data_IF_891298903078
#
_entry.id   IF_891298903078
#
_cell.length_a   1.000
_cell.length_b   1.000
_cell.length_c   1.000
_cell.angle_alpha   90.00
_cell.angle_beta   90.00
_cell.angle_gamma   90.00
#
_symmetry.space_group_name_H-M   'P 1'
#
loop_
_entity.id
_entity.type
_entity.pdbx_description
1 polymer ?
#
# COMPACT_ATOMS: atom_id res chain seq x y z
N UNK A 1 9.77 15.38 30.07
CA UNK A 1 8.16 15.80 29.00
C UNK A 1 9.10 16.42 27.93
N UNK A 2 10.39 16.99 28.20
CA UNK A 2 10.99 17.82 26.83
C UNK A 2 11.29 16.96 25.28
N UNK A 3 11.54 15.67 25.77
CA UNK A 3 12.21 14.39 25.03
C UNK A 3 11.08 14.27 23.88
N UNK A 4 9.26 14.04 24.72
CA UNK A 4 8.45 13.51 23.86
C UNK A 4 7.49 15.09 23.14
N UNK A 5 7.72 16.00 23.61
CA UNK A 5 7.39 17.41 22.90
C UNK A 5 8.35 17.54 21.63
N UNK A 6 10.04 17.45 21.66
CA UNK A 6 11.03 17.43 20.85
C UNK A 6 10.68 16.60 19.66
N UNK A 7 10.27 15.05 19.99
CA UNK A 7 9.51 14.07 19.03
C UNK A 7 8.50 14.80 18.10
N UNK A 8 7.44 15.22 18.51
CA UNK A 8 6.28 15.51 17.97
C UNK A 8 6.76 16.59 17.00
N UNK A 9 7.43 17.37 17.28
CA UNK A 9 7.76 19.10 17.04
C UNK A 9 8.62 18.33 15.86
N UNK A 10 9.80 17.54 15.95
CA UNK A 10 10.61 17.35 14.94
C UNK A 10 9.76 16.45 13.59
N UNK A 11 9.16 15.42 14.24
CA UNK A 11 7.98 14.53 13.28
C UNK A 11 6.92 15.69 12.62
N UNK A 12 6.40 16.14 13.05
CA UNK A 12 5.42 17.05 12.09
C UNK A 12 6.26 18.15 11.33
N UNK A 13 7.37 18.65 11.60
CA UNK A 13 8.20 19.22 10.86
C UNK A 13 9.13 18.67 9.64
N UNK A 14 9.13 17.21 9.92
CA UNK A 14 9.87 16.42 8.64
C UNK A 14 8.89 16.00 7.72
N UNK A 15 7.48 15.74 7.97
CA UNK A 15 6.31 15.67 7.71
C UNK A 15 5.80 16.90 6.45
N UNK A 16 6.00 18.14 6.87
CA UNK A 16 5.91 19.58 6.33
C UNK A 16 6.92 19.62 5.02
N UNK A 17 8.49 19.23 5.85
CA UNK A 17 9.16 19.95 4.94
C UNK A 17 9.48 18.44 3.25
N UNK A 18 8.85 17.24 3.66
CA UNK A 18 8.67 15.82 2.88
C UNK A 18 7.72 16.78 1.84
N UNK A 19 6.47 17.14 2.59
CA UNK A 19 5.02 17.57 1.57
C UNK A 19 5.19 18.79 0.68
N UNK A 20 6.52 19.45 1.23
CA UNK A 20 6.83 21.12 0.83
C UNK A 20 8.14 20.40 -0.81
N UNK A 21 8.45 19.06 -0.18
CA UNK A 21 9.47 18.91 -1.19
C UNK A 21 10.80 19.32 -0.88
N UNK A 22 11.05 19.72 0.20
CA UNK A 22 12.69 19.63 0.58
C UNK A 22 13.28 19.02 1.31
N UNK A 23 13.77 18.12 0.95
CA UNK A 23 14.03 16.57 1.02
C UNK A 23 15.12 16.60 1.89
N UNK A 24 15.91 17.75 2.30
CA UNK A 24 17.15 17.90 2.72
C UNK A 24 16.80 18.18 4.41
N UNK A 25 15.88 19.30 4.69
CA UNK A 25 15.32 19.71 5.89
C UNK A 25 14.20 18.50 6.47
N UNK A 26 13.58 18.00 5.49
CA UNK A 26 12.45 16.69 6.17
C UNK A 26 13.55 15.46 6.26
N UNK A 27 14.83 15.02 5.84
CA UNK A 27 15.58 14.26 6.32
C UNK A 27 16.62 14.40 8.13
N UNK A 28 16.69 16.32 7.82
CA UNK A 28 17.11 16.49 9.39
C UNK A 28 16.21 16.33 10.54
N UNK A 29 14.96 16.80 9.96
CA UNK A 29 13.84 16.60 11.36
C UNK A 29 13.47 15.28 11.51
N UNK A 30 13.46 14.71 10.37
CA UNK A 30 13.35 13.06 10.98
C UNK A 30 14.75 12.03 11.66
N UNK A 31 15.25 12.86 11.58
CA UNK A 31 16.97 12.52 11.72
C UNK A 31 16.52 12.80 13.66
N UNK A 32 16.08 13.99 13.42
CA UNK A 32 16.16 14.78 14.83
C UNK A 32 14.79 14.08 15.59
N UNK A 33 13.74 13.43 15.17
CA UNK A 33 12.62 13.21 15.66
C UNK A 33 13.27 11.74 15.88
N UNK A 34 13.68 10.64 14.98
CA UNK A 34 14.32 9.55 15.19
C UNK A 34 15.50 9.34 16.89
N UNK A 35 16.30 10.46 16.83
CA UNK A 35 17.01 10.54 18.06
C UNK A 35 16.61 10.77 19.55
N UNK A 36 15.41 11.50 19.23
CA UNK A 36 14.15 11.76 20.63
C UNK A 36 13.52 10.62 20.59
N UNK A 37 12.83 9.68 20.21
CA UNK A 37 11.86 8.92 19.82
C UNK A 37 12.09 7.53 19.57
N UNK A 38 13.73 6.64 19.70
CA UNK A 38 14.04 5.92 19.29
C UNK A 38 13.25 4.70 19.02
N UNK A 39 12.31 4.51 20.05
CA UNK A 39 11.27 3.77 19.55
C UNK A 39 9.96 3.68 18.70
N UNK A 40 9.63 4.36 18.26
CA UNK A 40 8.93 5.10 17.20
C UNK A 40 8.63 4.86 15.42
N UNK A 41 8.09 3.74 15.23
CA UNK A 41 8.61 3.80 13.50
C UNK A 41 8.67 4.65 12.96
N UNK A 42 7.16 5.48 13.22
CA UNK A 42 7.48 7.26 12.26
C UNK A 42 8.34 7.62 11.53
N UNK A 43 9.33 8.05 12.31
CA UNK A 43 10.56 8.81 11.79
C UNK A 43 11.37 7.81 10.86
N UNK A 44 11.25 6.86 10.96
CA UNK A 44 11.95 5.70 9.84
C UNK A 44 11.39 5.64 9.05
N UNK A 45 10.09 5.46 9.06
CA UNK A 45 8.90 5.70 7.36
C UNK A 45 9.41 6.74 6.84
N UNK A 46 9.27 8.12 7.61
CA UNK A 46 9.63 9.43 6.80
C UNK A 46 10.64 9.21 5.95
N UNK A 47 12.06 9.28 7.36
CA UNK A 47 13.26 8.70 6.10
C UNK A 47 13.42 8.13 5.07
N UNK A 48 12.38 6.78 5.34
CA UNK A 48 12.34 5.84 4.14
C UNK A 48 11.73 6.52 2.82
N UNK A 49 10.66 7.58 3.02
CA UNK A 49 10.12 8.00 1.74
C UNK A 49 10.67 8.56 1.57
N UNK A 50 11.77 10.01 2.13
CA UNK A 50 12.59 10.58 1.89
C UNK A 50 13.72 10.42 0.77
N UNK A 51 14.17 8.42 1.06
CA UNK A 51 14.87 8.07 0.52
C UNK A 51 14.74 7.39 -0.88
N UNK A 52 13.22 7.07 -1.03
CA UNK A 52 12.21 6.73 -1.81
C UNK A 52 12.37 8.13 -3.13
N UNK A 53 12.57 9.13 -2.61
CA UNK A 53 12.15 10.09 -3.35
C UNK A 53 13.51 10.80 -4.05
N UNK A 54 14.22 9.85 -3.59
CA UNK A 54 15.65 10.42 -4.37
C UNK A 54 16.54 8.83 -5.29
N UNK A 55 15.51 8.57 -4.88
CA UNK A 55 15.52 6.65 -5.50
C UNK A 55 16.97 5.99 -5.35
N UNK A 56 16.94 6.57 -4.00
CA UNK A 56 18.33 5.36 -2.78
C UNK A 56 17.05 4.55 -2.71
N UNK A 57 17.24 3.66 -3.40
CA UNK A 57 16.29 2.23 -3.18
C UNK A 57 16.90 1.45 -1.74
N UNK A 58 18.21 0.86 -1.79
CA UNK A 58 18.37 0.23 -0.90
C UNK A 58 18.42 0.84 0.37
N UNK A 59 18.94 1.74 0.50
CA UNK A 59 18.49 2.71 2.08
C UNK A 59 17.12 3.23 2.17
N UNK A 60 16.37 3.46 1.85
CA UNK A 60 14.75 3.02 1.57
C UNK A 60 14.47 2.03 1.88
N UNK A 61 14.97 0.99 1.79
CA UNK A 61 14.26 -0.95 2.20
C UNK A 61 15.17 -0.99 3.70
N UNK A 62 16.34 -0.31 3.74
CA UNK A 62 16.73 -0.30 5.32
C UNK A 62 15.83 0.51 6.24
N UNK A 63 15.52 1.38 5.80
CA UNK A 63 14.77 2.14 6.51
C UNK A 63 13.56 1.69 6.98
N UNK A 64 12.56 1.17 6.04
CA UNK A 64 11.05 1.06 6.32
C UNK A 64 11.24 -0.51 6.75
N UNK A 65 12.71 -1.54 6.97
CA UNK A 65 12.96 -3.11 7.71
C UNK A 65 12.98 -2.22 9.22
N UNK A 66 13.77 -0.99 9.79
CA UNK A 66 13.87 -0.60 10.51
C UNK A 66 12.67 -0.07 11.30
N UNK A 67 11.76 0.67 10.46
CA UNK A 67 10.39 1.21 10.83
C UNK A 67 9.63 -0.27 11.70
N UNK A 68 9.59 -1.41 10.53
CA UNK A 68 8.98 -2.44 10.68
C UNK A 68 9.47 -3.57 11.79
N UNK A 69 10.87 -3.14 12.24
CA UNK A 69 11.00 -4.16 13.01
C UNK A 69 10.88 -2.98 14.97
N UNK A 70 10.64 -2.09 14.67
CA UNK A 70 10.00 -1.20 15.87
C UNK A 70 8.84 -1.22 16.06
N UNK A 71 8.04 -1.52 14.79
CA UNK A 71 6.56 -2.02 14.92
C UNK A 71 6.40 -2.36 13.76
N UNK A 72 5.61 -3.05 13.45
CA UNK A 72 5.08 -3.98 12.53
C UNK A 72 3.77 -3.83 11.78
N UNK A 73 3.68 -2.58 11.36
CA UNK A 73 2.75 -1.88 10.37
C UNK A 73 2.20 -2.26 9.24
N UNK A 74 1.17 -2.32 8.80
CA UNK A 74 0.80 -2.51 7.47
C UNK A 74 0.83 -1.53 6.24
N UNK A 75 1.59 -0.29 6.83
CA UNK A 75 2.13 0.61 6.53
C UNK A 75 3.87 0.52 6.11
N UNK A 76 4.23 -0.08 6.88
CA UNK A 76 6.08 -0.23 6.71
C UNK A 76 5.99 -1.50 6.36
N UNK A 77 5.42 -2.20 6.52
CA UNK A 77 5.17 -3.61 4.93
C UNK A 77 4.66 -3.02 3.52
N UNK A 78 3.87 -2.18 3.68
CA UNK A 78 3.55 -1.87 2.25
C UNK A 78 4.97 -0.90 1.83
N UNK A 79 5.32 0.27 2.28
CA UNK A 79 6.89 0.42 2.27
C UNK A 79 7.90 -0.72 1.75
N UNK A 80 8.18 -1.63 2.71
CA UNK A 80 9.17 -2.87 1.93
C UNK A 80 8.19 -3.40 0.53
N UNK A 81 7.76 -3.48 0.61
CA UNK A 81 6.82 -4.19 -0.70
C UNK A 81 7.01 -3.12 -2.20
N UNK A 82 6.68 -1.92 -1.72
CA UNK A 82 6.64 -0.97 -3.03
C UNK A 82 8.38 -0.98 -3.41
N UNK A 83 9.44 -0.63 -2.53
CA UNK A 83 10.71 -0.69 -2.60
C UNK A 83 10.94 -2.34 -3.44
N UNK A 84 10.72 -3.05 -3.01
CA UNK A 84 10.88 -4.57 -3.80
C UNK A 84 10.66 -4.30 -4.94
N UNK A 85 9.61 -4.09 -5.01
CA UNK A 85 8.33 -3.97 -6.13
C UNK A 85 9.57 -3.32 -7.36
N UNK A 86 9.71 -1.73 -7.05
CA UNK A 86 10.58 -1.38 -7.81
C UNK A 86 12.14 -1.93 -8.67
N UNK A 87 12.71 -2.89 -7.40
CA UNK A 87 14.12 -3.48 -7.48
C UNK A 87 13.81 -4.58 -8.69
N UNK A 88 12.50 -4.93 -8.48
CA UNK A 88 12.31 -6.18 -9.82
C UNK A 88 12.12 -7.49 -8.89
N UNK A 89 11.50 -6.98 -7.72
CA UNK A 89 11.82 -8.98 -6.66
C UNK A 89 10.56 -8.75 -6.24
N UNK A 90 9.73 -9.55 -7.14
CA UNK A 90 8.43 -9.34 -7.14
C UNK A 90 7.43 -10.36 -6.44
N UNK A 91 8.28 -11.51 -6.11
CA UNK A 91 7.53 -12.56 -5.30
C UNK A 91 8.18 -12.41 -3.86
N UNK A 92 9.08 -11.46 -3.12
CA UNK A 92 9.44 -10.61 -1.86
C UNK A 92 8.22 -9.80 -1.75
N UNK A 93 8.00 -9.09 -2.83
CA UNK A 93 6.97 -7.60 -3.01
C UNK A 93 5.71 -8.53 -2.17
N UNK A 94 5.10 -9.18 -3.40
CA UNK A 94 4.22 -10.11 -2.88
C UNK A 94 3.85 -10.16 -1.63
N UNK A 95 4.75 -10.81 -1.44
CA UNK A 95 4.87 -11.45 0.54
C UNK A 95 4.97 -10.66 1.12
N UNK A 96 5.08 -9.40 1.19
CA UNK A 96 5.08 -8.33 2.00
C UNK A 96 3.58 -7.61 1.91
N UNK A 97 2.91 -7.47 0.47
CA UNK A 97 1.89 -6.84 0.09
C UNK A 97 0.53 -7.50 1.43
N UNK A 98 0.93 -8.71 0.77
CA UNK A 98 0.10 -10.20 1.65
C UNK A 98 0.16 -9.96 3.07
N UNK A 99 1.42 -9.45 3.43
CA UNK A 99 1.64 -9.32 4.94
C UNK A 99 0.46 -7.97 5.25
N UNK A 100 0.91 -6.89 4.77
CA UNK A 100 0.28 -5.87 5.28
C UNK A 100 -1.19 -5.88 5.14
N UNK A 101 -1.58 -6.39 4.34
CA UNK A 101 -3.26 -6.97 4.26
C UNK A 101 -3.49 -7.74 5.11
N UNK A 102 -2.85 -8.47 5.86
CA UNK A 102 -3.30 -9.45 6.86
C UNK A 102 -2.96 -8.36 8.10
N UNK A 103 -2.43 -7.11 8.52
CA UNK A 103 -2.37 -6.45 9.41
C UNK A 103 -3.75 -5.09 9.26
N UNK A 104 -3.92 -4.98 7.92
CA UNK A 104 -5.20 -4.37 7.44
C UNK A 104 -5.86 -4.16 6.12
N UNK A 105 -6.97 -4.65 6.28
CA UNK A 105 -7.53 -5.41 4.81
C UNK A 105 -7.93 -3.61 4.51
N UNK A 106 -8.15 -2.74 5.01
CA UNK A 106 -8.19 -1.30 4.47
C UNK A 106 -7.25 -0.93 3.70
N UNK A 107 -5.46 -1.89 3.55
CA UNK A 107 -4.77 -0.86 2.65
C UNK A 107 -4.73 -0.96 1.54
N UNK A 108 -5.96 -0.06 0.83
CA UNK A 108 -6.01 -0.28 -0.35
C UNK A 108 -4.84 0.02 -1.43
N UNK A 109 -3.03 0.49 -1.04
CA UNK A 109 -2.14 0.84 -2.10
C UNK A 109 -1.46 -0.61 -1.81
N UNK A 110 -1.57 -1.42 -0.66
CA UNK A 110 -1.13 -2.90 -0.50
C UNK A 110 -2.17 -3.55 -1.82
N UNK A 111 -3.24 -3.61 -1.35
CA UNK A 111 -4.53 -4.79 -2.28
C UNK A 111 -4.05 -4.03 -3.38
N UNK A 112 -3.97 -3.22 -4.28
CA UNK A 112 -3.26 -2.73 -6.04
C UNK A 112 -2.16 -3.27 -5.92
N UNK A 113 -1.27 -3.57 -5.33
CA UNK A 113 0.06 -3.81 -5.61
C UNK A 113 -0.25 -4.77 -5.39
N UNK A 114 -0.50 -5.90 -5.20
CA UNK A 114 -0.92 -7.22 -4.80
C UNK A 114 -1.28 -7.61 -5.51
N UNK A 115 -2.59 -7.37 -6.04
CA UNK A 115 -2.98 -7.71 -7.15
C UNK A 115 -2.15 -7.64 -8.65
N UNK A 116 -1.56 -6.21 -8.78
CA UNK A 116 -0.59 -6.10 -9.98
C UNK A 116 0.76 -7.18 -9.43
N UNK A 117 0.95 -7.80 -8.62
CA UNK A 117 2.10 -8.27 -8.57
C UNK A 117 1.58 -10.18 -8.74
N UNK A 118 0.48 -10.41 -8.46
CA UNK A 118 -0.25 -11.65 -8.86
C UNK A 118 -0.59 -11.78 -10.22
N UNK A 119 -0.59 -10.86 -10.81
CA UNK A 119 -1.03 -10.99 -12.66
C UNK A 119 0.32 -11.02 -13.28
N UNK A 120 1.40 -10.50 -12.75
CA UNK A 120 2.48 -10.46 -12.84
C UNK A 120 3.34 -11.99 -12.83
N UNK A 121 3.07 -12.84 -11.21
CA UNK A 121 3.63 -13.70 -11.10
C UNK A 121 2.62 -14.80 -11.60
N UNK A 122 1.38 -14.78 -12.24
CA UNK A 122 0.50 -15.78 -12.49
C UNK A 122 -0.38 -16.70 -11.43
N UNK A 123 -0.04 -15.70 -10.20
CA UNK A 123 -1.02 -15.91 -9.34
C UNK A 123 -2.40 -15.25 -8.49
N UNK A 124 -3.36 -15.25 -9.43
CA UNK A 124 -4.43 -14.22 -9.55
C UNK A 124 -5.56 -14.82 -8.69
N UNK A 125 -5.54 -16.12 -8.99
CA UNK A 125 -6.34 -16.74 -7.63
C UNK A 125 -6.16 -16.20 -6.47
N UNK A 126 -5.20 -16.66 -5.94
CA UNK A 126 -4.77 -16.00 -4.69
C UNK A 126 -5.09 -14.73 -3.70
N UNK A 127 -5.30 -13.49 -4.85
CA UNK A 127 -5.83 -12.39 -4.37
C UNK A 127 -7.18 -12.43 -4.32
N UNK A 128 -8.02 -13.35 -4.94
CA UNK A 128 -9.75 -13.88 -4.67
C UNK A 128 -9.90 -12.81 -3.12
N UNK A 129 -9.02 -13.87 -2.20
CA UNK A 129 -9.67 -13.31 -0.65
C UNK A 129 -9.23 -12.24 -0.04
N UNK A 130 -8.21 -11.86 -0.36
CA UNK A 130 -7.59 -10.30 -0.03
C UNK A 130 -9.07 -9.49 -0.31
N UNK A 131 -9.11 -9.53 -1.79
CA UNK A 131 -10.43 -8.55 -2.31
C UNK A 131 -11.67 -8.77 -1.75
N UNK A 132 -12.19 -9.79 -1.07
CA UNK A 132 -13.00 -10.41 -0.47
C UNK A 132 -13.30 -9.67 0.54
N UNK A 133 -12.18 -9.68 1.74
CA UNK A 133 -11.59 -9.04 2.56
C UNK A 133 -12.10 -7.43 2.62
N UNK A 134 -11.42 -7.12 2.13
CA UNK A 134 -11.44 -5.74 1.78
C UNK A 134 -13.13 -5.04 1.49
N UNK A 135 -13.77 -5.63 0.94
CA UNK A 135 -15.17 -5.63 0.30
C UNK A 135 -15.82 -5.54 1.78
N UNK A 136 -15.52 -6.56 2.68
CA UNK A 136 -16.32 -6.48 3.86
C UNK A 136 -15.80 -5.59 4.66
N UNK A 137 -14.87 -4.40 4.69
CA UNK A 137 -14.86 -3.50 5.38
C UNK A 137 -15.37 -1.98 5.26
N UNK A 138 -15.71 -2.67 3.45
CA UNK A 138 -16.65 -1.40 3.13
C UNK A 138 -15.37 -0.22 2.35
N UNK A 139 -14.12 -0.29 2.39
CA UNK A 139 -13.17 0.83 2.25
C UNK A 139 -13.07 0.26 0.73
N UNK A 140 -13.63 1.53 -0.26
CA UNK A 140 -13.34 1.81 -1.70
C UNK A 140 -14.32 0.71 -2.39
N UNK A 141 -15.26 0.07 -2.11
CA UNK A 141 -16.21 -0.93 -2.21
C UNK A 141 -16.62 -1.25 -4.05
N UNK A 142 -16.48 -0.30 -4.33
CA UNK A 142 -17.05 -0.03 -5.64
C UNK A 142 -15.88 -0.62 -6.79
N UNK A 143 -14.78 0.53 -6.29
CA UNK A 143 -13.28 -0.43 -6.93
C UNK A 143 -12.70 -1.65 -7.16
N UNK A 144 -12.83 -1.76 -5.77
CA UNK A 144 -12.74 -3.42 -5.03
C UNK A 144 -13.36 -4.07 -5.75
N UNK A 145 -14.90 -4.31 -6.44
CA UNK A 145 -15.75 -5.01 -7.10
C UNK A 145 -15.38 -5.14 -8.39
N UNK A 146 -15.12 -3.78 -9.02
CA UNK A 146 -14.82 -3.88 -10.43
C UNK A 146 -13.25 -4.79 -10.49
N UNK A 147 -12.28 -4.55 -9.38
CA UNK A 147 -10.83 -5.20 -9.44
C UNK A 147 -10.95 -6.51 -9.58
N UNK A 148 -11.94 -7.34 -8.77
CA UNK A 148 -12.75 -8.89 -8.11
C UNK A 148 -12.84 -9.14 -9.48
N UNK A 149 -14.14 -8.71 -10.16
CA UNK A 149 -14.53 -9.02 -11.62
C UNK A 149 -13.58 -9.18 -12.47
N UNK A 150 -12.77 -7.62 -12.69
CA UNK A 150 -11.40 -8.48 -13.35
C UNK A 150 -10.10 -9.55 -13.36
N UNK A 151 -10.35 -9.73 -11.86
CA UNK A 151 -9.68 -10.83 -11.71
C UNK A 151 -10.07 -12.45 -11.84
N UNK A 152 -11.82 -12.24 -11.64
CA UNK A 152 -12.40 -13.46 -11.92
C UNK A 152 -12.96 -13.30 -13.69
N UNK A 153 -12.70 -12.36 -14.48
CA UNK A 153 -12.63 -12.90 -16.23
C UNK A 153 -11.47 -13.18 -16.14
N UNK A 154 -10.34 -12.57 -15.64
CA UNK A 154 -9.03 -13.03 -15.89
C UNK A 154 -9.00 -14.92 -15.85
N UNK A 155 -9.32 -15.64 -15.06
CA UNK A 155 -9.58 -16.96 -13.96
C UNK A 155 -10.76 -17.62 -14.89
N UNK A 156 -11.39 -17.09 -16.03
CA UNK A 156 -13.03 -18.06 -16.24
C UNK A 156 -13.64 -17.59 -15.46
N UNK A 157 -14.06 -17.38 -15.07
CA UNK A 157 -15.25 -16.71 -13.61
C UNK A 157 -16.42 -16.18 -13.80
N UNK A 158 -16.74 -15.67 -15.48
CA UNK A 158 -17.38 -14.94 -16.25
C UNK A 158 -18.72 -14.76 -15.36
N UNK A 159 -19.77 -15.79 -14.67
CA UNK A 159 -20.49 -15.79 -14.11
C UNK A 159 -21.05 -15.34 -12.89
N UNK A 160 -19.23 -15.19 -12.07
CA UNK A 160 -19.33 -14.40 -10.95
C UNK A 160 -19.12 -12.68 -10.54
N UNK A 161 -18.00 -12.37 -12.12
CA UNK A 161 -17.49 -11.50 -12.18
C UNK A 161 -19.12 -11.17 -12.68
N UNK A 162 -19.98 -11.47 -13.39
CA UNK A 162 -20.85 -10.44 -13.84
C UNK A 162 -22.10 -9.92 -12.65
N UNK A 163 -22.26 -10.95 -12.07
CA UNK A 163 -22.77 -10.63 -10.44
C UNK A 163 -22.39 -9.28 -9.71
N UNK A 164 -20.80 -9.45 -9.74
CA UNK A 164 -20.07 -8.12 -9.09
C UNK A 164 -19.96 -7.14 -10.09
N UNK A 165 -20.00 -6.99 -11.45
CA UNK A 165 -20.61 -6.02 -12.12
C UNK A 165 -21.73 -5.29 -12.29
N UNK A 166 -23.03 -5.98 -11.82
CA UNK A 166 -24.40 -5.94 -11.93
C UNK A 166 -24.77 -4.88 -10.32
N UNK A 167 -23.71 -5.72 -9.38
CA UNK A 167 -24.23 -4.88 -8.04
C UNK A 167 -23.34 -3.15 -8.84
N UNK A 168 -22.27 -3.06 -9.12
CA UNK A 168 -21.83 -1.67 -9.06
C UNK A 168 -22.56 -1.02 -10.00
N UNK A 169 -22.99 -1.40 -11.71
CA UNK A 169 -24.03 -0.89 -11.98
C UNK A 169 -24.98 -0.41 -11.40
N UNK A 170 -25.86 -1.04 -11.08
CA UNK A 170 -27.03 -1.34 -10.17
C UNK A 170 -26.68 0.05 -9.40
N UNK A 171 -25.49 0.61 -8.63
CA UNK A 171 -25.54 1.42 -7.56
C UNK A 171 -25.24 2.53 -8.26
N UNK A 172 -23.90 2.24 -9.01
CA UNK A 172 -23.66 3.38 -10.22
C UNK A 172 -23.46 3.22 -11.20
N UNK A 173 -24.42 3.41 -12.36
CA UNK A 173 -24.87 3.42 -13.76
C UNK A 173 -24.05 4.02 -14.37
N UNK A 174 -23.29 5.31 -13.65
CA UNK A 174 -21.90 5.72 -14.59
C UNK A 174 -20.80 4.99 -14.66
N UNK A 175 -20.30 4.22 -14.14
CA UNK A 175 -19.01 3.39 -13.69
C UNK A 175 -18.17 2.65 -15.25
N UNK A 176 -17.39 3.60 -15.75
CA UNK A 176 -16.94 3.35 -16.86
C UNK A 176 -16.21 2.01 -16.79
N UNK A 177 -15.52 1.91 -15.94
CA UNK A 177 -14.66 0.65 -16.10
C UNK A 177 -15.58 -0.50 -15.81
N UNK A 178 -16.62 -0.76 -14.76
CA UNK A 178 -17.36 -1.81 -14.90
C UNK A 178 -18.47 -1.85 -16.37
N UNK A 179 -18.46 -0.88 -16.91
CA UNK A 179 -19.41 -0.90 -18.20
C UNK A 179 -18.42 -1.54 -19.06
N UNK A 180 -17.04 -1.14 -19.06
CA UNK A 180 -16.17 -1.53 -20.22
C UNK A 180 -15.91 -3.33 -19.81
N UNK A 181 -15.67 -3.64 -19.06
CA UNK A 181 -15.68 -4.99 -18.41
C UNK A 181 -16.72 -5.74 -18.64
N UNK A 182 -17.85 -5.52 -18.46
CA UNK A 182 -19.13 -6.38 -18.86
C UNK A 182 -19.43 -6.25 -20.34
N UNK A 183 -18.90 -5.39 -20.65
CA UNK A 183 -19.13 -5.55 -22.60
C UNK A 183 -18.03 -6.03 -23.10
N UNK A 184 -17.39 -7.06 -22.64
CA UNK A 184 -16.11 -7.84 -22.94
C UNK A 184 -16.53 -9.04 -22.88
N UNK A 185 -17.75 -9.41 -21.67
CA UNK A 185 -17.65 -10.39 -21.32
C UNK A 185 -18.61 -11.47 -22.55
#
# INVERSE_FOLDING_TARGET
MSNQLDYEINKELGECYLFMGDFDKAEEYYRKAASSGAQNAAPYMGLATVAVQRSELDKALVLYQKAAAVEETDKALCGIGLVLMEQGKHEAAYDHFARALHKSAENIVALNCLVREAYQLGRVEEVLPYLEDTLQTGAEAEAVRVTLAGCLIYLGRSDEARQHLESVLGVNPGNASAKELFDTM
#
